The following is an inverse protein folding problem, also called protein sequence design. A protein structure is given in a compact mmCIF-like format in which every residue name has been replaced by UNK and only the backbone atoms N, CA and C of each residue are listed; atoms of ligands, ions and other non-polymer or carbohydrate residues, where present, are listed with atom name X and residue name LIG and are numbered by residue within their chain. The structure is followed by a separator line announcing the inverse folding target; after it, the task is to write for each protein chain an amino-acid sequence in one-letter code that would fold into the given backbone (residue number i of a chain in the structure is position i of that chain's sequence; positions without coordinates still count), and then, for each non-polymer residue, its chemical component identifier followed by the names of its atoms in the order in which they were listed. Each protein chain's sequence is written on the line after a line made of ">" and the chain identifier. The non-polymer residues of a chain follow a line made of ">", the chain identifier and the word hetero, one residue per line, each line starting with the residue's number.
data_IF_354559774270
#
_entry.id   IF_354559774270
#
_cell.length_a   1.000
_cell.length_b   1.000
_cell.length_c   1.000
_cell.angle_alpha   90.00
_cell.angle_beta   90.00
_cell.angle_gamma   90.00
#
_symmetry.space_group_name_H-M   'P 1'
#
loop_
_entity.id
_entity.type
_entity.pdbx_description
1 polymer ?
#
# COMPACT_ATOMS: atom_id res chain seq x y z
N UNK A 1 -26.99 46.68 10.83
CA UNK A 1 -25.64 45.82 10.40
C UNK A 1 -24.72 46.46 10.31
N UNK A 2 -24.24 46.00 11.48
CA UNK A 2 -22.44 46.47 11.59
C UNK A 2 -21.89 46.40 10.37
N UNK A 3 -21.24 47.02 10.06
CA UNK A 3 -20.03 47.41 9.20
C UNK A 3 -18.58 46.59 9.29
N UNK A 4 -18.20 45.63 9.21
CA UNK A 4 -16.75 45.43 9.71
C UNK A 4 -15.67 46.48 9.15
N UNK A 5 -14.59 46.53 10.29
CA UNK A 5 -13.44 47.35 10.09
C UNK A 5 -12.73 46.98 8.66
N UNK A 6 -12.47 47.81 8.19
CA UNK A 6 -11.49 48.07 6.84
C UNK A 6 -10.10 46.85 6.80
N UNK A 7 -9.75 46.72 7.92
CA UNK A 7 -8.48 46.07 8.47
C UNK A 7 -8.64 44.78 8.49
N UNK A 8 -9.55 44.10 9.42
CA UNK A 8 -10.44 42.91 9.35
C UNK A 8 -10.58 42.28 8.37
N UNK A 9 -11.45 43.29 7.07
CA UNK A 9 -12.04 43.11 5.84
C UNK A 9 -10.32 42.56 5.08
N UNK A 10 -9.19 43.00 5.09
CA UNK A 10 -8.15 43.19 4.59
C UNK A 10 -7.19 41.69 5.13
N UNK A 11 -7.54 41.49 6.32
CA UNK A 11 -6.50 40.08 7.16
C UNK A 11 -7.33 39.13 6.65
N UNK A 12 -8.99 38.89 7.05
CA UNK A 12 -9.95 37.91 5.95
C UNK A 12 -9.25 37.67 4.81
N UNK A 13 -9.87 38.80 3.98
CA UNK A 13 -8.93 38.59 2.51
C UNK A 13 -7.87 37.85 2.19
N UNK A 14 -6.33 38.12 3.00
CA UNK A 14 -5.45 37.70 2.81
C UNK A 14 -4.84 36.30 3.68
N UNK A 15 -5.93 35.65 4.58
CA UNK A 15 -6.10 34.60 5.27
C UNK A 15 -6.82 33.52 4.26
N UNK A 16 -7.27 34.00 3.69
CA UNK A 16 -8.38 33.17 2.92
C UNK A 16 -7.66 33.15 1.30
N UNK A 17 -6.97 33.92 1.27
CA UNK A 17 -5.85 33.75 0.01
C UNK A 17 -4.70 32.86 0.61
N UNK A 18 -4.35 32.59 1.22
CA UNK A 18 -3.28 31.69 2.24
C UNK A 18 -3.72 30.17 2.42
N UNK A 19 -4.73 30.12 2.70
CA UNK A 19 -5.67 28.88 3.02
C UNK A 19 -5.91 28.32 1.53
N UNK A 20 -6.12 29.03 0.02
CA UNK A 20 -6.18 28.67 -1.23
C UNK A 20 -4.97 28.34 -1.94
N UNK A 21 -4.14 28.84 -1.13
CA UNK A 21 -2.76 28.69 -1.78
C UNK A 21 -2.57 27.43 -0.92
N UNK A 22 -3.03 26.99 0.05
CA UNK A 22 -2.70 25.57 0.90
C UNK A 22 -3.52 24.68 0.39
N UNK A 23 -4.53 24.89 0.14
CA UNK A 23 -5.48 24.17 -0.66
C UNK A 23 -5.26 23.06 -1.79
N UNK A 24 -4.86 24.41 -2.79
CA UNK A 24 -4.24 23.76 -4.04
C UNK A 24 -2.99 23.32 -4.35
N UNK A 25 -2.24 23.51 -3.21
CA UNK A 25 -1.03 23.08 -3.21
C UNK A 25 -1.15 21.43 -2.45
N UNK A 26 -1.95 21.18 -1.40
CA UNK A 26 -2.54 19.48 -0.49
C UNK A 26 -3.05 18.96 -1.75
N UNK A 27 -3.67 19.53 -2.72
CA UNK A 27 -4.50 18.56 -3.77
C UNK A 27 -3.60 18.51 -4.63
N UNK A 28 -2.84 18.99 -5.52
CA UNK A 28 -1.26 19.07 -6.09
C UNK A 28 -0.46 17.97 -5.88
N UNK A 29 -0.34 18.02 -4.15
CA UNK A 29 0.64 17.07 -3.69
C UNK A 29 -0.03 15.48 -3.96
N UNK A 30 -1.35 15.50 -3.09
CA UNK A 30 -1.93 14.30 -3.44
C UNK A 30 -2.65 13.95 -4.58
N UNK A 31 -2.87 14.17 -5.92
CA UNK A 31 -2.59 14.06 -7.08
C UNK A 31 -1.06 13.32 -7.54
N UNK A 32 -0.01 13.57 -7.45
CA UNK A 32 0.78 13.68 -7.57
C UNK A 32 1.99 12.34 -6.94
N UNK A 33 1.26 12.24 -5.87
CA UNK A 33 1.97 11.28 -4.75
C UNK A 33 1.05 10.12 -4.88
N UNK A 34 0.13 10.03 -5.69
CA UNK A 34 -1.21 8.76 -6.04
C UNK A 34 -0.40 8.33 -7.33
N UNK A 35 -0.55 9.43 -8.48
CA UNK A 35 0.02 8.88 -9.79
C UNK A 35 1.58 8.47 -10.05
N UNK A 36 2.76 9.44 -8.89
CA UNK A 36 3.94 8.37 -8.80
C UNK A 36 3.46 6.93 -8.14
N UNK A 37 2.88 6.78 -6.96
CA UNK A 37 2.46 5.60 -6.22
C UNK A 37 2.40 4.50 -7.58
N UNK A 38 0.98 4.57 -8.54
CA UNK A 38 0.52 3.60 -9.85
C UNK A 38 1.50 3.49 -10.42
N UNK A 39 2.55 4.55 -11.02
CA UNK A 39 3.51 4.00 -11.78
C UNK A 39 5.14 3.39 -11.29
N UNK A 40 5.45 3.86 -9.83
CA UNK A 40 6.20 3.03 -9.18
C UNK A 40 5.87 1.90 -8.17
N UNK A 41 4.78 2.04 -8.50
CA UNK A 41 3.83 0.45 -7.62
C UNK A 41 4.86 -0.96 -8.40
N UNK A 42 5.19 -1.67 -7.77
CA UNK A 42 5.68 -3.13 -8.48
C UNK A 42 4.64 -4.17 -8.80
N UNK A 43 4.91 -4.24 -9.70
CA UNK A 43 4.15 -5.51 -10.48
C UNK A 43 4.61 -7.02 -10.02
N UNK A 44 3.57 -7.80 -9.62
CA UNK A 44 3.24 -9.38 -9.49
C UNK A 44 4.39 -9.83 -10.45
N UNK A 45 5.28 -10.35 -9.68
CA UNK A 45 6.59 -11.53 -10.23
C UNK A 45 6.05 -12.79 -10.70
N UNK A 46 6.31 -13.83 -11.18
CA UNK A 46 6.32 -15.24 -11.11
C UNK A 46 7.00 -15.34 -9.86
N UNK A 47 6.75 -16.69 -9.23
CA UNK A 47 7.31 -16.82 -7.97
C UNK A 47 8.71 -17.91 -8.10
N UNK A 48 9.55 -17.93 -9.55
CA UNK A 48 9.77 -19.13 -10.03
C UNK A 48 11.38 -19.03 -8.58
N UNK A 49 11.67 -17.96 -8.59
CA UNK A 49 12.76 -17.90 -7.41
C UNK A 49 12.98 -17.85 -6.19
N UNK A 50 12.25 -17.64 -5.64
CA UNK A 50 11.82 -17.80 -4.47
C UNK A 50 12.10 -18.97 -3.06
N UNK A 51 13.22 -19.25 -2.55
CA UNK A 51 13.29 -20.03 -1.46
C UNK A 51 12.78 -20.03 -0.33
N UNK A 52 12.11 -19.31 0.20
CA UNK A 52 11.11 -19.67 1.12
C UNK A 52 9.15 -18.40 0.64
N UNK A 53 8.53 -19.62 0.65
CA UNK A 53 7.50 -19.32 0.10
C UNK A 53 6.32 -19.80 1.28
N UNK A 54 5.71 -18.55 2.24
CA UNK A 54 5.04 -19.36 3.51
C UNK A 54 3.75 -20.03 3.20
N UNK A 55 3.94 -20.69 3.73
CA UNK A 55 2.04 -21.50 3.01
C UNK A 55 1.49 -22.02 4.57
N UNK A 56 0.35 -21.73 4.67
CA UNK A 56 -0.97 -22.41 5.77
C UNK A 56 -1.01 -23.76 6.09
N UNK A 57 -0.32 -23.97 7.19
CA UNK A 57 -0.35 -25.17 7.49
C UNK A 57 -0.50 -25.52 8.45
N UNK A 58 -0.78 -26.52 9.48
CA UNK A 58 -1.37 -27.10 10.65
C UNK A 58 -0.18 -28.23 11.40
N UNK A 59 0.46 -28.48 12.41
CA UNK A 59 0.91 -29.54 12.60
C UNK A 59 -0.04 -30.66 13.50
N UNK A 60 0.54 -31.43 13.29
CA UNK A 60 0.02 -32.90 13.48
C UNK A 60 0.23 -33.60 14.69
N UNK A 61 1.59 -33.05 15.14
CA UNK A 61 2.08 -33.29 16.48
C UNK A 61 2.16 -32.10 17.22
N UNK A 62 1.95 -31.74 18.45
CA UNK A 62 2.16 -30.74 19.73
C UNK A 62 2.02 -29.75 19.19
N UNK A 63 0.82 -29.43 20.16
CA UNK A 63 -0.41 -28.53 20.47
C UNK A 63 -0.80 -27.70 19.08
N UNK A 64 -2.19 -27.32 19.22
CA UNK A 64 -2.39 -25.70 18.40
C UNK A 64 -0.96 -25.23 18.19
N UNK A 65 -0.26 -24.99 17.20
CA UNK A 65 0.66 -23.80 16.71
C UNK A 65 0.16 -22.75 16.87
N UNK A 66 0.38 -21.32 17.59
CA UNK A 66 -0.20 -20.45 17.02
C UNK A 66 0.31 -19.37 16.30
N UNK A 67 1.23 -20.16 15.27
CA UNK A 67 1.63 -19.86 14.02
C UNK A 67 1.61 -20.61 12.67
N UNK A 68 0.66 -20.50 12.01
CA UNK A 68 -0.16 -21.68 11.21
C UNK A 68 0.31 -21.34 9.86
N UNK A 69 1.83 -20.36 9.90
CA UNK A 69 2.52 -20.16 9.19
C UNK A 69 3.78 -20.86 8.52
N UNK A 70 4.02 -21.71 7.35
CA UNK A 70 5.43 -22.62 7.52
C UNK A 70 5.87 -22.39 6.04
N UNK A 71 7.29 -22.68 5.94
CA UNK A 71 7.98 -22.55 4.62
C UNK A 71 7.53 -24.02 3.80
N UNK A 72 7.29 -23.86 2.58
CA UNK A 72 7.07 -24.85 1.89
C UNK A 72 8.03 -26.06 2.18
N UNK A 73 8.92 -25.19 1.70
CA UNK A 73 10.81 -26.36 2.14
C UNK A 73 10.27 -27.60 3.34
N UNK A 74 9.63 -26.85 4.59
CA UNK A 74 9.57 -27.32 5.86
C UNK A 74 8.60 -28.27 6.06
N UNK A 75 7.03 -28.16 4.87
CA UNK A 75 6.60 -29.13 4.71
C UNK A 75 7.11 -29.95 3.77
N UNK A 76 8.03 -29.74 2.19
CA UNK A 76 8.04 -30.67 1.64
C UNK A 76 9.01 -32.07 2.44
N UNK A 77 9.91 -31.32 3.25
CA UNK A 77 10.85 -32.40 3.82
C UNK A 77 10.39 -33.13 5.05
N UNK A 78 9.11 -32.67 5.45
CA UNK A 78 8.18 -33.76 6.31
C UNK A 78 6.64 -33.33 6.24
N UNK A 79 6.08 -34.23 5.18
CA UNK A 79 4.56 -34.07 4.85
C UNK A 79 3.64 -34.49 5.86
N UNK A 80 4.07 -35.64 6.29
CA UNK A 80 3.35 -36.58 7.79
C UNK A 80 2.85 -35.30 9.29
N UNK A 81 3.62 -34.20 8.97
CA UNK A 81 3.82 -33.76 10.52
C UNK A 81 3.22 -32.36 10.10
N UNK A 82 2.56 -32.24 9.13
CA UNK A 82 1.86 -30.84 8.92
C UNK A 82 0.39 -31.48 7.85
N UNK A 83 -0.91 -30.52 8.74
CA UNK A 83 -2.04 -30.90 7.68
C UNK A 83 -2.55 -29.20 7.35
N UNK A 84 -2.59 -29.33 5.88
CA UNK A 84 -2.86 -27.72 4.99
C UNK A 84 -4.30 -27.47 5.57
N UNK A 85 -3.82 -26.32 5.40
CA UNK A 85 -5.38 -25.08 5.99
C UNK A 85 -6.75 -25.44 5.02
N UNK A 86 -7.51 -25.83 5.36
CA UNK A 86 -8.47 -26.29 4.65
C UNK A 86 -10.39 -25.69 5.11
N UNK A 87 -9.92 -24.47 5.63
CA UNK A 87 -11.06 -23.28 6.08
C UNK A 87 -10.61 -21.88 6.22
N UNK A 88 -11.13 -20.80 5.97
CA UNK A 88 -11.04 -19.30 5.16
C UNK A 88 -10.42 -18.85 6.80
N UNK A 89 -9.45 -18.56 7.12
CA UNK A 89 -9.13 -17.90 7.98
C UNK A 89 -8.22 -16.28 7.93
N UNK A 90 -7.92 -15.69 8.72
CA UNK A 90 -7.41 -14.73 8.75
C UNK A 90 -6.67 -14.62 10.33
N UNK A 91 -5.01 -14.44 10.05
CA UNK A 91 -4.38 -14.39 11.09
C UNK A 91 -3.09 -13.32 11.15
N UNK A 92 -3.07 -12.76 12.18
CA UNK A 92 -2.62 -11.67 12.95
C UNK A 92 -1.48 -11.91 13.69
N UNK A 93 0.29 -12.05 12.99
CA UNK A 93 1.03 -12.24 14.29
C UNK A 93 1.63 -10.72 14.87
N UNK A 94 1.87 -11.16 16.30
CA UNK A 94 2.40 -9.64 17.05
C UNK A 94 4.05 -9.17 16.19
N UNK A 95 4.58 -9.99 15.22
CA UNK A 95 5.18 -9.32 14.35
C UNK A 95 5.16 -8.83 12.85
N UNK A 96 3.36 -8.14 12.94
CA UNK A 96 3.11 -7.30 11.77
C UNK A 96 2.94 -8.09 10.53
N UNK A 97 2.77 -9.38 10.53
CA UNK A 97 2.74 -10.58 9.71
C UNK A 97 1.35 -10.92 9.58
N UNK A 98 0.64 -10.58 8.52
CA UNK A 98 -0.74 -10.81 8.17
C UNK A 98 -1.18 -12.38 7.06
N UNK A 99 -1.93 -12.79 7.19
CA UNK A 99 -2.15 -13.50 5.73
C UNK A 99 -3.84 -13.68 6.49
N UNK A 100 -4.37 -14.40 4.66
CA UNK A 100 -5.70 -14.46 4.54
C UNK A 100 -5.78 -15.41 3.82
N UNK A 101 -6.05 -16.58 4.14
CA UNK A 101 -6.88 -17.76 3.22
C UNK A 101 -8.30 -17.37 2.72
N UNK A 102 -8.37 -17.67 1.43
CA UNK A 102 -10.01 -17.32 0.69
C UNK A 102 -9.96 -18.14 -0.18
N UNK A 103 -11.08 -18.93 -0.38
CA UNK A 103 -10.89 -20.07 -1.56
C UNK A 103 -12.04 -19.00 -2.48
N UNK A 104 -11.80 -19.37 -3.81
CA UNK A 104 -11.93 -19.17 -4.81
C UNK A 104 -13.50 -19.82 -5.33
N UNK A 105 -14.01 -18.89 -6.14
CA UNK A 105 -15.30 -19.64 -6.96
C UNK A 105 -15.07 -21.22 -7.47
N UNK A 106 -14.09 -21.29 -7.83
CA UNK A 106 -13.37 -22.68 -8.40
C UNK A 106 -12.93 -23.57 -7.57
N UNK A 107 -13.11 -23.49 -6.07
CA UNK A 107 -13.22 -24.46 -5.33
C UNK A 107 -11.65 -24.19 -4.27
N UNK A 108 -10.62 -23.40 -5.22
CA UNK A 108 -8.81 -23.44 -4.85
C UNK A 108 -8.89 -22.40 -3.94
N UNK A 109 -8.12 -22.49 -3.13
CA UNK A 109 -7.72 -21.91 -2.43
C UNK A 109 -6.22 -20.16 -2.42
N UNK A 110 -6.81 -19.75 -1.84
CA UNK A 110 -5.77 -18.52 -1.77
C UNK A 110 -5.82 -18.22 -1.01
N UNK A 111 -3.88 -17.90 -0.68
CA UNK A 111 -3.56 -17.22 0.32
C UNK A 111 -2.78 -16.60 0.00
N UNK A 112 -3.07 -14.82 0.51
CA UNK A 112 -2.50 -13.68 0.49
C UNK A 112 -1.88 -13.20 2.04
N UNK A 113 -0.49 -13.63 1.95
CA UNK A 113 0.28 -13.10 3.06
C UNK A 113 0.89 -12.06 2.46
N UNK A 114 0.27 -10.79 3.73
CA UNK A 114 1.63 -9.60 4.09
C UNK A 114 1.67 -8.83 5.10
N UNK A 115 2.98 -8.18 5.15
CA UNK A 115 3.80 -7.76 6.66
C UNK A 115 3.73 -6.28 6.40
N UNK A 116 3.09 -5.72 7.30
CA UNK A 116 2.82 -3.96 6.76
C UNK A 116 4.63 -3.47 7.31
N UNK A 117 5.19 -4.19 7.46
CA UNK A 117 7.08 -3.93 7.75
C UNK A 117 7.28 -2.98 6.92
N UNK A 118 7.84 -1.58 7.35
CA UNK A 118 8.49 -0.30 6.59
C UNK A 118 9.73 -1.01 5.85
N UNK A 119 10.12 -2.08 6.59
CA UNK A 119 11.42 -2.95 5.88
C UNK A 119 11.54 -3.36 4.90
N UNK A 120 10.75 -4.54 4.74
CA UNK A 120 10.21 -5.95 3.61
C UNK A 120 9.08 -5.87 3.54
N UNK A 121 8.03 -5.21 3.13
CA UNK A 121 6.68 -5.23 2.86
C UNK A 121 6.94 -6.76 1.63
N UNK A 122 5.99 -7.85 1.68
CA UNK A 122 5.81 -8.61 0.93
C UNK A 122 4.71 -9.13 0.80
N UNK A 123 4.10 -9.84 -0.45
CA UNK A 123 2.93 -9.87 -0.79
C UNK A 123 2.71 -11.30 -1.79
N UNK A 124 2.32 -12.20 -1.08
CA UNK A 124 2.51 -13.47 -1.74
C UNK A 124 1.16 -14.11 -2.08
N UNK A 125 1.14 -15.05 -3.08
CA UNK A 125 -0.31 -15.29 -3.68
C UNK A 125 0.03 -16.76 -3.73
N UNK A 126 -0.21 -18.11 -3.20
CA UNK A 126 -0.45 -19.20 -4.20
C UNK A 126 -1.87 -19.90 -4.02
N UNK A 127 -1.94 -20.96 -5.33
CA UNK A 127 -3.12 -21.56 -5.61
C UNK A 127 -2.98 -23.11 -4.74
N UNK A 128 -3.99 -23.53 -3.50
CA UNK A 128 -3.94 -24.78 -3.39
C UNK A 128 -5.03 -25.38 -4.40
N UNK A 129 -4.46 -26.37 -5.09
CA UNK A 129 -4.94 -27.75 -5.83
C UNK A 129 -5.18 -28.55 -4.98
N UNK A 130 -5.93 -29.25 -4.57
CA UNK A 130 -5.74 -30.77 -3.47
C UNK A 130 -4.46 -30.27 -2.44
N UNK A 131 -3.40 -31.23 -2.66
CA UNK A 131 -2.05 -31.20 -1.95
C UNK A 131 -0.91 -30.96 -2.56
N UNK A 132 -1.27 -30.28 -4.11
CA UNK A 132 -0.31 -29.32 -5.33
C UNK A 132 -0.39 -27.92 -4.65
N UNK A 133 0.83 -27.57 -4.19
CA UNK A 133 1.13 -26.35 -3.97
C UNK A 133 1.50 -25.34 -4.97
N UNK A 134 0.85 -24.03 -5.72
CA UNK A 134 1.70 -23.59 -7.15
C UNK A 134 1.62 -22.03 -6.22
N UNK A 135 2.85 -21.79 -6.39
CA UNK A 135 2.79 -20.21 -5.60
C UNK A 135 2.91 -19.72 -7.25
N UNK A 136 1.65 -18.50 -7.03
CA UNK A 136 1.50 -17.83 -8.36
C UNK A 136 2.47 -16.40 -8.44
N UNK A 137 2.23 -15.78 -7.50
CA UNK A 137 2.75 -14.64 -7.49
C UNK A 137 3.16 -13.71 -6.38
N UNK A 138 4.53 -12.93 -6.43
CA UNK A 138 4.89 -12.43 -5.80
C UNK A 138 5.29 -11.08 -5.73
N UNK A 139 5.16 -10.08 -4.94
CA UNK A 139 5.58 -8.55 -4.84
C UNK A 139 6.15 -8.41 -3.55
N UNK A 140 7.49 -7.68 -3.79
CA UNK A 140 7.81 -6.71 -2.61
C UNK A 140 7.94 -4.78 -2.89
N UNK A 141 8.44 -4.05 -1.56
CA UNK A 141 8.59 -2.88 -1.58
C UNK A 141 7.64 -1.83 -2.05
N UNK A 142 5.85 -2.70 -1.95
CA UNK A 142 4.62 -1.51 -1.65
C UNK A 142 4.45 -0.80 -1.01
N UNK A 143 4.20 -0.62 0.57
CA UNK A 143 4.72 0.47 1.69
C UNK A 143 6.03 0.78 1.05
N UNK A 144 7.23 0.77 0.98
CA UNK A 144 8.14 1.27 0.59
C UNK A 144 8.04 2.25 -0.51
N UNK A 145 7.51 2.11 -1.61
CA UNK A 145 7.24 2.74 -3.11
C UNK A 145 6.23 3.65 -2.31
N UNK A 146 4.90 3.24 -1.19
CA UNK A 146 3.89 4.15 -0.50
C UNK A 146 4.83 5.25 -0.18
N UNK A 147 5.66 5.17 0.80
CA UNK A 147 6.40 6.48 1.37
C UNK A 147 7.57 7.37 0.86
N UNK A 148 7.68 6.51 -0.51
CA UNK A 148 8.26 7.14 -1.35
C UNK A 148 7.58 8.28 -1.96
N UNK A 149 6.42 7.65 -2.68
CA UNK A 149 5.25 8.48 -3.34
C UNK A 149 4.88 9.73 -3.06
N UNK A 150 4.66 9.41 -1.58
CA UNK A 150 4.38 11.36 -0.45
C UNK A 150 5.16 11.89 -0.47
N UNK A 151 6.98 11.34 -0.60
CA UNK A 151 7.94 12.17 -0.24
C UNK A 151 8.47 12.46 -1.82
N UNK A 152 8.17 12.22 -2.71
CA UNK A 152 9.02 12.55 -4.62
C UNK A 152 7.33 13.25 -4.82
N UNK A 153 6.09 13.15 -4.37
CA UNK A 153 5.05 13.61 -4.20
C UNK A 153 4.92 15.46 -4.02
N UNK A 154 5.69 15.09 -2.82
CA UNK A 154 5.81 16.88 -2.09
C UNK A 154 7.00 17.27 -3.02
N UNK A 155 7.31 17.12 -3.32
CA UNK A 155 8.37 17.99 -4.47
C UNK A 155 8.10 18.45 -5.85
N UNK A 156 7.33 17.34 -6.14
CA UNK A 156 6.32 17.76 -7.80
C UNK A 156 4.73 18.70 -7.18
N UNK A 157 4.26 18.82 -6.43
CA UNK A 157 3.48 19.33 -5.62
C UNK A 157 3.79 20.70 -5.19
N UNK A 158 4.94 20.83 -4.61
CA UNK A 158 5.95 22.25 -4.68
C UNK A 158 6.30 23.10 -5.60
N UNK A 159 6.89 22.18 -7.37
CA UNK A 159 6.93 22.30 -7.69
C UNK A 159 5.65 23.27 -8.84
N UNK A 160 4.73 22.20 -9.11
CA UNK A 160 3.75 22.79 -9.72
C UNK A 160 2.44 23.92 -9.34
N UNK A 161 2.33 23.99 -7.93
CA UNK A 161 1.96 24.61 -7.14
C UNK A 161 2.29 26.09 -7.41
N UNK A 162 3.78 26.29 -7.30
CA UNK A 162 4.36 27.95 -7.43
C UNK A 162 3.99 27.97 -9.04
N UNK A 163 4.39 27.02 -9.96
CA UNK A 163 4.23 27.07 -11.55
C UNK A 163 2.73 27.80 -11.53
N UNK A 164 1.80 27.45 -11.10
CA UNK A 164 0.14 27.20 -10.87
C UNK A 164 0.50 29.14 -10.79
N UNK A 165 0.50 29.33 -9.39
CA UNK A 165 0.52 31.11 -9.28
C UNK A 165 1.45 31.90 -9.95
N UNK A 166 2.51 31.41 -9.83
CA UNK A 166 3.69 32.09 -10.80
C UNK A 166 2.71 32.44 -12.55
N UNK A 167 2.15 31.55 -13.15
CA UNK A 167 1.27 31.79 -14.35
C UNK A 167 0.15 32.68 -14.19
N UNK A 168 -0.64 32.49 -12.95
CA UNK A 168 -1.68 33.39 -12.60
C UNK A 168 -1.80 34.51 -11.71
N UNK A 169 -0.09 34.69 -11.41
CA UNK A 169 -0.05 36.13 -11.79
C UNK A 169 0.49 36.97 -12.78
N UNK A 170 1.27 36.30 -14.01
CA UNK A 170 1.55 36.74 -14.78
C UNK A 170 0.10 37.25 -16.07
N UNK A 171 -0.70 36.39 -16.21
CA UNK A 171 -1.46 36.18 -16.93
C UNK A 171 -3.16 37.74 -16.31
N UNK A 172 -2.90 37.19 -15.12
CA UNK A 172 -4.24 38.42 -14.20
C UNK A 172 -3.31 39.37 -14.86
N UNK A 173 -1.89 39.62 -14.24
CA UNK A 173 -1.73 41.46 -14.19
C UNK A 173 -1.32 41.93 -15.74
N UNK A 174 -1.52 41.25 -16.49
CA UNK A 174 -1.39 41.64 -18.04
C UNK A 174 -2.82 41.94 -18.49
N UNK A 175 -3.82 41.25 -17.74
CA UNK A 175 -4.89 41.92 -18.22
C UNK A 175 -5.60 43.08 -18.08
N UNK A 176 -5.15 43.61 -16.78
CA UNK A 176 -5.50 44.87 -15.99
C UNK A 176 -4.62 45.78 -16.90
N UNK A 177 -3.41 45.60 -17.30
CA UNK A 177 -3.11 47.02 -18.27
C UNK A 177 -3.19 47.10 -19.58
#
# INVERSE_FOLDING_TARGET
>A
MAKLPPTLCRLLMALTRRLLRFGVFVLCWALCATLYYQFAKPDFRPATHIKHFGICADKISDSPSDYPIHPLEQIRQNPNAYRLCDTPRQWQSDNVLRMELSQNSDGNWHLKQWTDSMGDPFETIYLLDGNAITPLFYRTGTQMTQAMSIFFGLFLGLGLSKLFWWFWYNFYKKSDE
#
